data_IF_010439569346
#
_entry.id   IF_010439569346
#
_cell.length_a   1.000
_cell.length_b   1.000
_cell.length_c   1.000
_cell.angle_alpha   90.00
_cell.angle_beta   90.00
_cell.angle_gamma   90.00
#
_symmetry.space_group_name_H-M   'P 1'
#
loop_
_entity.id
_entity.type
_entity.pdbx_description
1 polymer ?
#
# COMPACT_ATOMS: atom_id res chain seq x y z
N UNK A 1 6.95 -18.50 -2.21
CA UNK A 1 7.89 -17.49 -2.66
C UNK A 1 8.70 -16.75 -2.08
N UNK A 2 8.86 -16.99 -0.81
CA UNK A 2 9.83 -16.48 0.64
C UNK A 2 11.20 -17.54 0.23
N UNK A 3 11.26 -19.14 0.10
CA UNK A 3 12.03 -19.48 -0.70
C UNK A 3 13.31 -19.35 -2.02
N UNK A 4 12.12 -18.86 -3.10
CA UNK A 4 12.53 -17.93 -4.08
C UNK A 4 13.34 -17.07 -3.57
N UNK A 5 13.12 -15.96 -3.16
CA UNK A 5 13.38 -15.39 -3.07
C UNK A 5 14.79 -14.66 -2.07
N UNK A 6 14.52 -15.89 -1.02
CA UNK A 6 15.52 -15.90 -0.31
C UNK A 6 17.02 -17.00 -1.18
N UNK A 7 16.15 -17.66 -2.13
CA UNK A 7 17.40 -18.03 -3.00
C UNK A 7 18.09 -17.70 -3.97
N UNK A 8 17.41 -16.26 -4.71
CA UNK A 8 17.64 -15.92 -5.88
C UNK A 8 17.58 -14.63 -5.64
N UNK A 9 17.10 -13.59 -4.80
CA UNK A 9 17.04 -12.44 -4.61
C UNK A 9 15.75 -11.52 -5.33
N UNK A 10 14.73 -10.90 -4.95
CA UNK A 10 13.89 -10.06 -5.98
C UNK A 10 14.00 -10.01 -7.07
N UNK A 11 13.53 -10.25 -8.00
CA UNK A 11 13.11 -10.08 -9.73
C UNK A 11 11.88 -9.11 -9.84
N UNK A 12 12.33 -7.96 -10.77
CA UNK A 12 11.58 -7.38 -11.24
C UNK A 12 11.70 -7.08 -12.87
N UNK A 13 10.48 -7.66 -13.37
CA UNK A 13 10.18 -7.63 -14.56
C UNK A 13 9.82 -6.34 -14.82
N UNK A 14 10.35 -5.68 -16.28
CA UNK A 14 9.68 -4.21 -16.69
C UNK A 14 9.42 -4.19 -18.17
N UNK A 15 8.54 -3.64 -18.88
CA UNK A 15 8.49 -3.73 -20.19
C UNK A 15 7.95 -4.49 -20.84
N UNK A 16 7.96 -4.78 -22.14
CA UNK A 16 7.30 -6.01 -23.13
C UNK A 16 7.67 -6.39 -24.28
N UNK A 17 7.39 -7.89 -24.70
CA UNK A 17 8.68 -8.20 -25.55
C UNK A 17 9.76 -8.20 -25.82
N UNK A 18 10.29 -7.49 -26.92
CA UNK A 18 11.83 -7.27 -26.73
C UNK A 18 12.68 -6.17 -26.08
N UNK A 19 11.95 -5.83 -25.50
CA UNK A 19 11.87 -4.36 -24.32
C UNK A 19 11.80 -5.22 -22.97
N UNK A 20 11.82 -6.18 -22.80
CA UNK A 20 11.08 -6.72 -21.23
C UNK A 20 12.66 -6.87 -20.44
N UNK A 21 12.79 -6.43 -19.62
CA UNK A 21 13.96 -6.18 -18.64
C UNK A 21 13.60 -7.32 -16.84
N UNK A 22 14.84 -7.61 -16.50
CA UNK A 22 14.66 -8.29 -15.60
C UNK A 22 15.65 -7.58 -14.60
N UNK A 23 15.54 -6.96 -13.59
CA UNK A 23 16.15 -6.27 -12.48
C UNK A 23 16.56 -7.38 -11.06
N UNK A 24 17.62 -7.38 -10.64
CA UNK A 24 17.68 -8.42 -9.38
C UNK A 24 17.97 -7.54 -8.29
N UNK A 25 17.21 -7.65 -7.22
CA UNK A 25 16.85 -6.81 -5.84
C UNK A 25 17.86 -8.06 -4.55
N UNK A 26 18.99 -7.85 -4.14
CA UNK A 26 19.60 -8.46 -2.89
C UNK A 26 18.79 -7.79 -1.72
N UNK A 27 17.80 -8.87 -1.42
CA UNK A 27 16.47 -8.15 -0.11
C UNK A 27 17.21 -9.47 0.83
N UNK A 28 17.09 -8.81 2.04
CA UNK A 28 16.71 -9.71 3.42
C UNK A 28 15.39 -10.05 3.39
N UNK A 29 14.93 -11.36 3.55
CA UNK A 29 13.49 -11.82 3.38
C UNK A 29 13.09 -12.77 4.68
N UNK A 30 12.23 -12.71 5.21
CA UNK A 30 11.80 -13.77 6.70
C UNK A 30 10.30 -13.86 6.59
N UNK A 31 9.98 -14.84 7.07
CA UNK A 31 8.31 -14.83 7.49
C UNK A 31 8.32 -14.38 8.95
N UNK A 32 10.20 -14.39 9.77
CA UNK A 32 9.74 -13.91 11.23
C UNK A 32 10.24 -12.08 11.18
N UNK A 33 8.71 -11.58 11.40
CA UNK A 33 9.45 -9.46 11.56
C UNK A 33 10.16 -9.85 12.62
N UNK A 34 10.33 -10.51 13.82
CA UNK A 34 11.70 -10.31 14.99
C UNK A 34 12.53 -10.28 14.70
N UNK A 35 12.95 -11.68 13.79
CA UNK A 35 14.24 -11.26 13.23
C UNK A 35 14.88 -10.30 12.47
N UNK A 36 14.18 -9.32 12.01
CA UNK A 36 14.28 -8.04 11.31
C UNK A 36 14.54 -7.10 11.95
N UNK A 37 14.05 -6.53 13.07
CA UNK A 37 14.50 -5.87 13.84
C UNK A 37 13.39 -4.30 13.50
N UNK A 38 13.72 -3.32 14.02
CA UNK A 38 13.01 -1.76 13.96
C UNK A 38 13.63 -1.17 12.59
N UNK A 39 12.87 -0.63 11.87
CA UNK A 39 13.14 -0.03 10.70
C UNK A 39 12.44 1.34 10.70
N UNK A 40 13.63 2.12 10.17
CA UNK A 40 12.81 3.89 10.01
C UNK A 40 11.82 4.05 8.93
N UNK A 41 11.35 3.07 7.72
CA UNK A 41 10.32 2.81 7.21
C UNK A 41 9.77 1.32 7.35
N UNK A 42 8.24 1.22 7.40
CA UNK A 42 7.46 -0.17 6.99
C UNK A 42 6.74 0.72 5.98
N UNK A 43 6.64 -0.48 4.76
CA UNK A 43 5.87 -0.37 3.87
C UNK A 43 5.03 -1.82 3.77
N UNK A 44 3.06 -1.40 4.23
CA UNK A 44 2.21 -2.42 4.59
C UNK A 44 1.50 -2.44 2.79
N UNK A 45 2.10 -2.90 2.58
CA UNK A 45 1.57 -3.48 1.03
C UNK A 45 0.70 -4.26 0.60
N UNK A 46 0.16 -5.19 2.15
CA UNK A 46 -0.70 -5.75 1.69
C UNK A 46 -2.76 -5.68 0.94
N UNK A 47 -3.60 -6.73 1.04
CA UNK A 47 -4.93 -7.03 0.63
C UNK A 47 -5.36 -6.50 2.57
N UNK A 48 -6.45 -5.76 2.42
CA UNK A 48 -7.23 -5.13 3.92
C UNK A 48 -7.33 -6.50 4.08
N UNK A 49 -7.73 -7.57 4.14
CA UNK A 49 -8.16 -9.11 4.41
C UNK A 49 -7.06 -9.64 5.42
N UNK A 50 -5.29 -9.10 5.66
CA UNK A 50 -4.38 -9.61 5.76
C UNK A 50 -3.75 -8.85 6.78
N UNK A 51 -4.51 -7.45 7.11
CA UNK A 51 -3.98 -6.07 8.01
C UNK A 51 -4.33 -6.96 9.23
N UNK A 52 -5.29 -7.96 9.55
CA UNK A 52 -5.10 -8.60 11.34
C UNK A 52 -4.17 -9.60 11.47
N UNK A 53 -3.44 -9.81 10.55
CA UNK A 53 -2.44 -10.59 10.86
C UNK A 53 -1.06 -9.93 10.53
N UNK A 54 -0.97 -8.66 9.89
CA UNK A 54 0.25 -7.93 9.90
C UNK A 54 -0.07 -7.10 11.42
N UNK A 55 -0.90 -6.85 11.52
CA UNK A 55 -1.11 -6.11 12.91
C UNK A 55 -0.45 -6.85 14.57
N UNK A 56 -0.86 -8.92 14.02
CA UNK A 56 -0.49 -9.46 15.16
C UNK A 56 1.61 -9.52 14.89
N UNK A 57 2.13 -9.20 13.86
CA UNK A 57 3.30 -9.63 13.75
C UNK A 57 4.49 -8.01 13.61
N UNK A 58 3.55 -7.14 13.05
CA UNK A 58 4.12 -6.13 13.08
C UNK A 58 5.35 -5.19 14.17
N UNK A 59 5.10 -5.48 15.39
CA UNK A 59 5.41 -5.08 16.43
C UNK A 59 6.72 -4.77 16.53
N UNK A 60 7.20 -5.90 16.37
CA UNK A 60 8.99 -5.63 16.43
C UNK A 60 10.00 -4.58 15.04
N UNK A 61 9.21 -4.67 14.02
CA UNK A 61 9.25 -3.24 13.05
C UNK A 61 9.49 -2.17 13.44
N UNK A 62 8.68 -1.63 14.74
CA UNK A 62 7.99 -0.62 14.78
C UNK A 62 8.59 -0.13 16.11
N UNK A 63 9.87 0.83 15.81
CA UNK A 63 10.04 2.05 16.50
C UNK A 63 9.64 2.80 16.99
N UNK A 64 10.15 3.92 17.74
CA UNK A 64 9.24 5.06 17.90
C UNK A 64 9.73 6.15 16.99
N UNK A 65 10.41 6.10 16.21
CA UNK A 65 10.40 7.07 14.88
C UNK A 65 9.59 6.32 13.77
N UNK A 66 9.49 5.01 13.47
CA UNK A 66 8.82 4.65 12.31
C UNK A 66 8.22 4.95 11.83
N UNK A 67 8.68 4.94 10.47
CA UNK A 67 7.07 5.77 9.48
C UNK A 67 6.02 4.39 8.85
N UNK A 68 5.54 4.15 9.23
CA UNK A 68 4.26 3.12 8.59
C UNK A 68 4.06 3.81 7.61
N UNK A 69 4.28 3.70 6.03
CA UNK A 69 3.49 3.70 4.39
C UNK A 69 2.34 2.31 4.22
N UNK A 70 1.19 3.40 4.35
CA UNK A 70 0.01 1.86 3.96
C UNK A 70 -0.30 2.20 2.33
N UNK A 71 0.81 1.40 2.21
CA UNK A 71 0.82 1.30 0.60
C UNK A 71 -0.59 0.55 0.07
N UNK A 72 -1.53 0.57 0.48
CA UNK A 72 -2.91 0.08 -0.02
C UNK A 72 -4.17 0.74 -0.08
N UNK A 73 -4.89 0.52 -1.34
CA UNK A 73 -6.20 0.40 -1.71
C UNK A 73 -7.44 0.20 -1.00
N UNK A 74 -8.39 1.08 -0.68
CA UNK A 74 -9.72 0.83 0.01
C UNK A 74 -9.72 1.71 1.37
N UNK A 75 -10.47 1.46 2.23
CA UNK A 75 -10.89 2.77 3.02
C UNK A 75 -9.99 1.67 4.63
N UNK A 76 -8.52 2.33 5.09
CA UNK A 76 -7.91 1.91 6.03
C UNK A 76 -8.41 2.31 7.60
N UNK A 77 -7.92 1.84 8.80
CA UNK A 77 -8.56 1.46 9.95
C UNK A 77 -8.28 3.31 10.24
N UNK A 78 -7.78 3.48 10.09
CA UNK A 78 -7.16 5.11 10.36
C UNK A 78 -7.77 5.96 9.53
N UNK A 79 -8.74 5.98 8.89
CA UNK A 79 -9.44 6.58 8.08
C UNK A 79 -9.85 7.74 8.44
N UNK A 80 -11.03 7.65 9.82
CA UNK A 80 -11.25 8.98 10.58
C UNK A 80 -10.34 9.41 11.52
N UNK A 81 -9.65 9.35 11.65
CA UNK A 81 -8.35 9.88 12.56
C UNK A 81 -8.21 11.42 12.35
N UNK A 82 -8.35 11.85 10.96
CA UNK A 82 -7.99 13.44 11.03
C UNK A 82 -9.27 14.20 10.28
N UNK A 83 -10.52 13.07 10.13
CA UNK A 83 -11.66 13.17 9.01
C UNK A 83 -12.72 12.77 9.47
N UNK A 84 -13.48 13.15 8.80
CA UNK A 84 -14.62 12.63 9.32
C UNK A 84 -16.11 13.49 9.78
N UNK A 85 -15.69 14.74 10.47
CA UNK A 85 -16.68 15.76 11.31
C UNK A 85 -17.14 15.23 12.47
N UNK A 86 -18.92 14.80 12.24
CA UNK A 86 -18.65 14.19 13.96
C UNK A 86 -18.70 12.71 13.80
N UNK A 87 -18.22 11.93 13.15
CA UNK A 87 -17.25 10.48 13.17
C UNK A 87 -15.93 10.54 13.59
N UNK A 88 -14.94 11.69 13.32
CA UNK A 88 -13.39 11.66 13.43
C UNK A 88 -13.06 10.65 15.36
N UNK A 89 -12.29 9.80 15.07
CA UNK A 89 -11.92 9.10 15.87
C UNK A 89 -12.63 8.21 16.06
N UNK A 90 -13.70 8.10 15.11
CA UNK A 90 -13.87 6.90 15.76
C UNK A 90 -13.32 4.98 14.79
N UNK A 91 -13.60 4.07 15.61
CA UNK A 91 -12.99 2.59 15.18
C UNK A 91 -14.38 2.21 13.77
N UNK A 92 -14.30 1.50 12.51
CA UNK A 92 -14.61 1.03 11.71
C UNK A 92 -14.79 -0.28 11.62
N UNK A 93 -15.27 -0.74 12.78
CA UNK A 93 -15.74 -2.10 13.02
C UNK A 93 -15.19 -2.87 11.60
N UNK A 94 -16.04 -2.57 10.65
CA UNK A 94 -15.87 -3.77 9.44
C UNK A 94 -14.38 -3.92 8.89
N UNK A 95 -13.28 -2.84 8.81
CA UNK A 95 -12.19 -2.77 8.84
C UNK A 95 -10.99 -3.10 9.98
N UNK A 96 -11.38 -2.61 11.20
CA UNK A 96 -10.58 -2.97 12.22
C UNK A 96 -10.99 -3.44 13.42
N UNK A 97 -12.11 -4.25 13.56
CA UNK A 97 -12.87 -5.32 14.54
C UNK A 97 -12.38 -4.70 16.46
N UNK A 98 -12.97 -4.36 16.68
CA UNK A 98 -12.69 -4.38 17.69
C UNK A 98 -10.97 -3.18 18.18
N UNK A 99 -10.93 -2.27 17.09
CA UNK A 99 -9.90 -1.75 17.16
C UNK A 99 -8.20 -2.09 17.16
N UNK A 100 -7.73 -3.51 16.85
CA UNK A 100 -6.65 -4.37 17.44
C UNK A 100 -5.71 -4.08 16.33
N UNK A 101 -6.26 -3.18 14.78
CA UNK A 101 -5.22 -3.17 14.10
C UNK A 101 -4.50 -1.18 14.36
N UNK A 102 -5.49 -0.62 14.85
CA UNK A 102 -5.16 0.86 15.49
C UNK A 102 -4.52 0.84 16.70
N UNK A 103 -4.42 -0.67 17.48
CA UNK A 103 -3.51 -0.67 18.67
C UNK A 103 -2.42 -1.10 18.02
N UNK A 104 -2.21 -2.06 17.25
CA UNK A 104 -0.87 -2.24 16.92
C UNK A 104 -0.19 -1.33 15.82
N UNK A 105 -0.90 -0.34 15.20
CA UNK A 105 -0.29 0.41 14.35
C UNK A 105 -0.96 1.54 14.62
N UNK A 106 -0.36 2.38 15.58
CA UNK A 106 -0.86 4.07 16.34
C UNK A 106 -0.61 4.84 14.56
N UNK A 107 -1.95 5.71 14.74
CA UNK A 107 -1.97 6.64 13.63
C UNK A 107 -0.78 7.89 13.68
N UNK A 108 -0.32 7.92 14.66
CA UNK A 108 0.74 8.93 14.53
C UNK A 108 2.11 8.41 13.74
N UNK A 109 2.02 6.68 13.81
CA UNK A 109 3.03 6.24 12.60
C UNK A 109 2.78 6.29 11.33
N UNK A 110 1.53 6.39 10.93
CA UNK A 110 1.05 5.90 9.79
C UNK A 110 1.08 7.16 8.69
N UNK A 111 1.81 6.99 7.54
CA UNK A 111 1.54 7.85 6.35
C UNK A 111 0.63 7.11 5.32
N UNK A 112 -0.29 7.86 4.87
CA UNK A 112 -1.89 7.13 3.83
C UNK A 112 -0.48 7.40 2.60
N UNK A 113 -0.84 5.74 1.86
CA UNK A 113 -0.63 6.22 0.15
C UNK A 113 -1.61 5.26 -0.36
N UNK A 114 -2.09 5.75 -1.49
CA UNK A 114 -2.96 5.48 -2.45
C UNK A 114 -2.37 5.24 -3.68
N UNK A 115 -1.89 3.94 -3.74
CA UNK A 115 -1.27 3.07 -5.42
C UNK A 115 -2.24 3.53 -6.50
N UNK A 116 -1.55 3.83 -7.33
CA UNK A 116 -2.17 3.75 -8.69
C UNK A 116 -0.34 3.18 -9.58
N UNK A 117 -0.58 1.62 -9.47
CA UNK A 117 0.37 0.83 -10.13
C UNK A 117 -0.68 -0.40 -10.07
N UNK A 118 0.00 -1.01 -11.58
CA UNK A 118 -0.28 -2.49 -11.43
C UNK A 118 0.61 -3.15 -11.60
N UNK A 119 0.73 -4.79 -11.13
CA UNK A 119 1.85 -5.33 -10.97
C UNK A 119 1.29 -6.57 -10.60
N UNK A 120 1.70 -7.83 -11.17
CA UNK A 120 1.39 -9.20 -10.78
C UNK A 120 2.44 -10.30 -10.39
N UNK A 121 2.22 -10.98 -9.97
CA UNK A 121 3.31 -12.41 -9.82
C UNK A 121 3.20 -13.13 -11.07
N UNK A 122 4.69 -13.20 -12.15
CA UNK A 122 4.91 -14.02 -12.52
C UNK A 122 4.83 -15.48 -12.48
N UNK A 123 6.23 -15.61 -11.83
CA UNK A 123 6.62 -16.59 -10.83
C UNK A 123 6.97 -16.17 -9.90
N UNK A 124 7.41 -17.59 -8.68
CA UNK A 124 7.80 -17.47 -7.22
C UNK A 124 8.90 -16.75 -7.31
N UNK A 125 9.23 -15.33 -6.66
CA UNK A 125 10.29 -14.65 -6.25
C UNK A 125 10.40 -13.43 -7.62
N UNK A 126 9.30 -13.38 -8.38
CA UNK A 126 9.48 -12.90 -9.87
C UNK A 126 8.11 -11.61 -9.69
N UNK A 127 8.17 -10.58 -9.82
CA UNK A 127 7.53 -9.28 -10.10
C UNK A 127 7.48 -8.70 -11.48
N UNK A 128 6.21 -8.88 -12.43
CA UNK A 128 6.20 -8.37 -13.35
C UNK A 128 5.00 -6.98 -12.84
N UNK A 129 5.97 -5.56 -13.27
CA UNK A 129 5.00 -4.61 -13.21
C UNK A 129 4.78 -4.35 -14.84
N UNK A 130 3.62 -3.96 -14.83
CA UNK A 130 2.59 -3.78 -16.01
C UNK A 130 2.44 -2.13 -16.49
N UNK A 131 1.86 -1.39 -15.47
CA UNK A 131 1.77 0.05 -15.98
C UNK A 131 1.69 0.87 -14.19
N UNK A 132 2.00 2.03 -14.59
CA UNK A 132 2.07 3.04 -13.63
C UNK A 132 2.97 3.22 -12.58
N UNK A 133 3.54 4.30 -11.87
CA UNK A 133 4.37 4.24 -10.77
C UNK A 133 3.84 5.44 -9.61
N UNK A 134 2.88 5.87 -9.52
CA UNK A 134 2.33 6.83 -9.02
C UNK A 134 1.40 6.68 -7.36
N UNK A 135 2.08 7.06 -6.87
CA UNK A 135 1.86 6.90 -5.17
C UNK A 135 1.42 7.98 -4.38
N UNK A 136 -0.10 8.52 -3.93
CA UNK A 136 -0.37 9.82 -3.50
C UNK A 136 -0.14 9.41 -2.13
N UNK A 137 0.41 10.24 -1.69
CA UNK A 137 0.98 10.58 -0.09
C UNK A 137 0.35 11.70 0.75
N UNK A 138 -0.10 11.39 1.79
CA UNK A 138 -1.11 12.28 2.98
C UNK A 138 -0.75 11.46 4.36
N UNK A 139 -0.84 12.69 5.46
CA UNK A 139 -0.75 12.21 6.59
C UNK A 139 -2.36 12.49 6.35
N UNK A 140 -2.80 11.04 7.69
CA UNK A 140 -4.05 11.09 8.18
C UNK A 140 -4.63 12.73 8.64
N UNK A 141 -3.92 13.48 9.38
CA UNK A 141 -4.19 14.58 9.82
C UNK A 141 -4.32 15.77 9.05
N UNK A 142 -3.70 15.60 7.60
CA UNK A 142 -3.83 16.17 6.37
C UNK A 142 -2.56 17.11 6.96
N UNK A 143 -1.83 16.92 7.74
CA UNK A 143 -0.62 18.22 8.27
C UNK A 143 0.52 17.52 6.97
N UNK A 144 1.21 18.57 6.32
CA UNK A 144 2.56 18.50 5.41
C UNK A 144 3.29 18.35 6.56
N UNK A 145 3.84 17.06 7.09
CA UNK A 145 5.20 16.97 8.34
C UNK A 145 6.53 17.17 7.29
N UNK A 146 7.88 17.05 7.88
CA UNK A 146 8.73 16.82 7.40
C UNK A 146 9.10 15.75 7.06
N UNK A 147 8.87 14.55 7.47
CA UNK A 147 9.06 12.96 7.53
C UNK A 147 8.09 12.51 5.67
N UNK A 148 6.49 13.35 5.64
CA UNK A 148 6.07 13.02 4.75
C UNK A 148 6.87 13.64 3.58
N UNK A 149 7.33 14.99 4.05
CA UNK A 149 8.44 15.13 2.43
C UNK A 149 9.27 14.58 2.49
N UNK A 150 9.82 13.99 3.06
CA UNK A 150 11.39 13.23 3.06
C UNK A 150 10.77 11.99 2.27
N UNK A 151 9.59 11.25 2.43
CA UNK A 151 8.97 9.91 1.96
C UNK A 151 8.96 10.19 0.75
N UNK A 152 8.31 11.03 0.51
CA UNK A 152 8.07 11.31 -0.89
C UNK A 152 8.98 11.49 -1.66
N UNK A 153 10.27 12.56 -1.59
CA UNK A 153 11.06 12.60 -2.33
C UNK A 153 12.36 11.20 -2.28
N UNK A 154 12.14 10.16 -1.04
CA UNK A 154 12.67 9.10 -0.83
C UNK A 154 11.90 8.50 -2.13
N UNK A 155 10.53 7.89 -2.73
CA UNK A 155 10.03 7.07 -3.41
C UNK A 155 10.31 7.96 -4.75
N UNK A 156 10.38 9.17 -4.72
CA UNK A 156 10.78 9.44 -6.30
C UNK A 156 11.89 9.59 -6.19
N UNK A 157 13.51 9.27 -5.70
CA UNK A 157 14.46 8.56 -5.57
C UNK A 157 14.58 7.14 -6.48
N UNK A 158 13.21 6.51 -5.99
CA UNK A 158 12.67 4.89 -6.05
C UNK A 158 12.81 4.89 -7.58
N UNK A 159 12.11 6.29 -8.20
CA UNK A 159 11.03 6.54 -9.69
C UNK A 159 9.95 6.29 -9.67
N UNK A 160 8.88 6.60 -7.96
CA UNK A 160 8.05 7.04 -8.25
C UNK A 160 7.71 8.49 -8.74
N UNK A 161 6.35 8.30 -9.21
CA UNK A 161 5.52 9.72 -8.67
C UNK A 161 4.95 10.09 -7.31
N UNK A 162 5.64 10.63 -6.43
CA UNK A 162 4.90 10.75 -5.02
C UNK A 162 4.51 11.87 -4.73
N UNK A 163 3.29 12.25 -5.77
CA UNK A 163 2.49 13.63 -5.15
C UNK A 163 2.22 13.79 -3.66
N UNK A 164 2.27 14.72 -2.70
CA UNK A 164 1.57 14.96 -1.43
C UNK A 164 0.17 15.45 -1.30
N UNK A 165 -0.93 14.36 -0.51
CA UNK A 165 -2.03 15.55 -0.83
C UNK A 165 -2.43 16.46 0.64
N UNK A 166 -2.93 16.97 0.82
CA UNK A 166 -3.55 18.06 1.86
C UNK A 166 -4.73 16.95 2.29
N UNK A 167 -5.67 16.08 2.07
CA UNK A 167 -6.32 15.02 2.39
C UNK A 167 -6.15 14.15 1.81
N UNK A 168 -5.60 12.70 2.36
CA UNK A 168 -5.10 11.46 1.51
C UNK A 168 -6.41 10.83 1.55
N UNK A 169 -7.84 11.24 2.60
CA UNK A 169 -9.14 10.62 2.39
C UNK A 169 -9.84 11.38 0.98
N UNK A 170 -9.87 12.01 0.79
CA UNK A 170 -10.41 12.17 -0.29
C UNK A 170 -9.92 11.29 -1.57
N UNK A 171 -8.42 11.61 -1.46
CA UNK A 171 -7.75 10.60 -2.87
C UNK A 171 -7.98 9.17 -2.70
N UNK A 172 -8.15 8.72 -1.07
CA UNK A 172 -8.76 7.34 -1.14
C UNK A 172 -10.12 6.74 -1.40
N UNK A 173 -11.12 7.71 -1.15
CA UNK A 173 -12.21 8.03 -1.59
C UNK A 173 -12.32 8.16 -3.23
N UNK A 174 -11.89 8.99 -3.91
CA UNK A 174 -12.01 8.94 -5.40
C UNK A 174 -11.54 7.60 -5.96
N UNK A 175 -10.45 6.83 -5.52
CA UNK A 175 -9.84 5.78 -6.16
C UNK A 175 -10.84 4.69 -5.81
N UNK A 176 -11.71 4.39 -4.62
CA UNK A 176 -12.31 3.58 -3.98
C UNK A 176 -13.39 3.61 -5.07
N UNK A 177 -13.87 4.53 -5.14
CA UNK A 177 -15.20 4.93 -5.94
C UNK A 177 -14.89 4.29 -7.57
N UNK A 178 -13.73 4.45 -8.25
CA UNK A 178 -13.57 3.69 -9.54
C UNK A 178 -13.70 2.53 -9.12
N UNK A 179 -13.03 1.65 -8.29
CA UNK A 179 -13.06 0.36 -7.57
C UNK A 179 -14.24 -0.26 -7.27
N UNK A 180 -14.98 0.51 -6.47
CA UNK A 180 -16.31 0.23 -6.55
C UNK A 180 -17.50 -0.10 -7.50
N UNK A 181 -17.27 0.63 -8.50
CA UNK A 181 -18.57 0.87 -9.87
C UNK A 181 -17.86 -0.64 -10.74
N UNK A 182 -16.54 -0.32 -10.90
CA UNK A 182 -16.00 -1.56 -12.41
C UNK A 182 -15.37 -2.72 -12.02
N UNK A 183 -14.92 -2.85 -10.44
CA UNK A 183 -14.35 -4.16 -10.45
C UNK A 183 -15.50 -5.17 -9.94
N UNK A 184 -16.45 -4.41 -9.39
CA UNK A 184 -17.79 -5.39 -9.30
C UNK A 184 -18.47 -6.18 -10.69
N UNK A 185 -19.10 -5.26 -11.38
CA UNK A 185 -19.19 -5.30 -12.73
C UNK A 185 -18.54 -6.07 -13.62
N UNK A 186 -16.88 -6.06 -13.36
CA UNK A 186 -16.27 -7.15 -14.33
C UNK A 186 -15.88 -8.75 -13.14
N UNK A 187 -15.98 -8.53 -12.42
CA UNK A 187 -16.10 -9.84 -11.69
C UNK A 187 -17.75 -10.56 -11.69
N UNK A 188 -18.89 -9.74 -12.41
CA UNK A 188 -20.15 -10.17 -12.40
C UNK A 188 -20.53 -10.73 -13.94
N UNK A 189 -19.61 -10.04 -14.37
CA UNK A 189 -19.73 -9.82 -16.32
C UNK A 189 -18.43 -11.54 -16.96
N UNK A 190 -17.43 -10.85 -16.16
CA UNK A 190 -16.50 -11.60 -16.67
C UNK A 190 -15.31 -10.54 -17.50
N UNK A 191 -15.84 -9.47 -17.87
CA UNK A 191 -15.95 -8.38 -19.25
C UNK A 191 -14.26 -7.73 -18.21
N UNK A 192 -13.60 -7.14 -19.16
CA UNK A 192 -12.66 -6.43 -18.74
C UNK A 192 -12.42 -5.20 -18.72
N UNK A 193 -12.30 -4.22 -17.89
CA UNK A 193 -12.37 -2.47 -17.94
C UNK A 193 -12.56 -2.38 -19.24
N UNK A 194 -11.83 -2.03 -20.48
CA UNK A 194 -12.19 -1.94 -21.40
C UNK A 194 -13.20 -2.25 -22.02
N UNK A 195 -13.45 -3.43 -21.80
CA UNK A 195 -15.09 -4.12 -22.58
C UNK A 195 -15.95 -3.42 -22.08
N UNK A 196 -15.93 -3.26 -20.65
CA UNK A 196 -17.15 -2.12 -20.35
C UNK A 196 -17.22 -0.69 -20.05
N UNK A 197 -16.20 -0.37 -20.24
CA UNK A 197 -16.03 1.15 -20.54
C UNK A 197 -16.59 1.30 -22.56
N UNK A 198 -16.25 0.44 -23.37
CA UNK A 198 -16.77 0.46 -24.81
C UNK A 198 -18.02 -0.09 -24.81
N UNK A 199 -18.71 -0.71 -23.77
CA UNK A 199 -20.13 -1.02 -24.36
C UNK A 199 -20.99 0.23 -24.17
N UNK A 200 -21.92 0.45 -25.16
CA UNK A 200 -22.99 1.88 -25.60
C UNK A 200 -23.98 1.08 -24.93
#
# INVERSE_FOLDING_TARGET
TLAAVQADGLLLESGTGDALRTERFDVQASADAASLGPHDLVIVAVKAPAMRSVAQQIAPLIGPDTVVLTAMNGVPWWFLHGFGGALRGRTLESVDPGGAIGAAIRAEHVVGGVVHASCSIARPGVIRHGFGNKIILGEPSGVRSDRLLALAALLERGGFEAPVSDQIQRDIWFKLWGNMTVNPVSAFTGATSTQLMDDE
#
